data_IF_292470205731
#
_entry.id   IF_292470205731
#
_cell.length_a   1.000
_cell.length_b   1.000
_cell.length_c   1.000
_cell.angle_alpha   90.00
_cell.angle_beta   90.00
_cell.angle_gamma   90.00
#
_symmetry.space_group_name_H-M   'P 1'
#
loop_
_entity.id
_entity.type
_entity.pdbx_description
1 polymer ?
#
# COMPACT_ATOMS: atom_id res chain seq x y z
N UNK A 1 29.04 17.86 -15.82
CA UNK A 1 28.30 18.54 -16.25
C UNK A 1 27.28 18.64 -16.91
N UNK A 2 26.29 17.61 -17.26
CA UNK A 2 24.93 17.93 -18.26
C UNK A 2 23.28 17.92 -17.63
N UNK A 3 23.35 19.09 -17.98
CA UNK A 3 22.02 19.70 -17.61
C UNK A 3 21.06 19.27 -18.42
N UNK A 4 19.79 18.06 -18.13
CA UNK A 4 18.77 18.58 -19.09
C UNK A 4 17.63 19.04 -18.08
N UNK A 5 16.97 20.46 -19.13
CA UNK A 5 16.16 20.95 -18.61
C UNK A 5 14.70 20.41 -19.83
N UNK A 6 13.43 19.70 -18.91
CA UNK A 6 12.96 19.08 -19.11
C UNK A 6 11.62 20.75 -19.08
N UNK A 7 10.67 21.06 -20.18
CA UNK A 7 9.96 21.74 -19.73
C UNK A 7 8.80 20.64 -20.68
N UNK A 8 7.33 20.71 -19.84
CA UNK A 8 6.75 20.02 -19.78
C UNK A 8 4.99 20.83 -19.25
N UNK A 9 4.22 20.98 -20.75
CA UNK A 9 2.69 21.68 -20.10
C UNK A 9 2.07 20.97 -18.73
N UNK A 10 0.90 22.30 -18.20
CA UNK A 10 0.37 22.46 -17.09
C UNK A 10 -0.72 22.38 -17.75
N UNK A 11 -1.45 20.83 -17.91
CA UNK A 11 -3.18 20.57 -17.66
C UNK A 11 -3.23 20.39 -16.30
N UNK A 12 -4.15 21.22 -15.88
CA UNK A 12 -4.66 21.33 -14.64
C UNK A 12 -6.48 20.23 -14.90
N UNK A 13 -6.32 19.23 -14.72
CA UNK A 13 -7.66 18.55 -14.48
C UNK A 13 -7.65 17.98 -12.89
N UNK A 14 -8.81 18.38 -12.00
CA UNK A 14 -9.08 18.03 -10.78
C UNK A 14 -8.85 16.30 -10.26
N UNK A 15 -7.58 15.67 -10.15
CA UNK A 15 -7.81 14.38 -9.66
C UNK A 15 -8.06 14.62 -8.33
N UNK A 16 -8.83 13.79 -8.16
CA UNK A 16 -9.29 13.20 -6.98
C UNK A 16 -8.31 12.28 -6.49
N UNK A 17 -7.13 12.63 -5.59
CA UNK A 17 -5.77 11.79 -5.06
C UNK A 17 -6.13 10.43 -4.82
N UNK A 18 -6.51 9.88 -5.37
CA UNK A 18 -6.61 8.06 -4.96
C UNK A 18 -5.22 8.35 -4.29
N UNK A 19 -5.18 8.83 -3.05
CA UNK A 19 -4.01 8.60 -1.95
C UNK A 19 -3.95 6.64 -1.95
N UNK A 20 -2.46 6.50 -2.46
CA UNK A 20 -2.15 5.40 -1.81
C UNK A 20 -1.77 4.93 -0.82
N UNK A 21 -1.50 3.79 0.00
CA UNK A 21 -1.18 3.80 0.98
C UNK A 21 0.17 4.70 1.57
N UNK A 22 0.10 5.23 2.76
CA UNK A 22 1.11 5.96 3.04
C UNK A 22 1.81 5.68 2.80
N UNK A 23 3.04 7.06 2.93
CA UNK A 23 5.04 6.51 2.34
C UNK A 23 5.47 6.19 3.77
N UNK A 24 6.20 4.89 3.09
CA UNK A 24 7.00 4.25 4.29
C UNK A 24 8.17 5.27 5.33
N UNK A 25 7.45 4.67 6.75
CA UNK A 25 8.04 5.93 7.62
C UNK A 25 9.68 6.27 7.64
N UNK A 26 10.31 5.49 6.98
CA UNK A 26 11.48 5.81 6.98
C UNK A 26 11.68 7.20 5.87
N UNK A 27 10.59 7.48 5.40
CA UNK A 27 10.45 8.25 4.52
C UNK A 27 9.82 10.22 5.03
N UNK A 28 9.67 9.89 6.25
CA UNK A 28 8.82 10.95 7.18
C UNK A 28 10.19 12.20 7.10
N UNK A 29 9.58 12.88 6.74
CA UNK A 29 10.11 14.28 6.37
C UNK A 29 11.28 14.57 6.29
N UNK A 30 11.30 13.71 4.90
CA UNK A 30 12.31 14.24 3.66
C UNK A 30 11.10 14.94 2.74
N UNK A 31 11.98 15.84 2.29
CA UNK A 31 11.03 16.77 0.86
C UNK A 31 10.82 15.60 -0.35
N UNK A 32 9.90 16.31 -0.82
CA UNK A 32 9.18 15.51 -2.12
C UNK A 32 10.17 14.87 -2.88
N UNK A 33 11.33 15.60 -3.44
CA UNK A 33 12.50 15.43 -4.23
C UNK A 33 13.26 13.67 -3.88
N UNK A 34 13.45 14.16 -2.42
CA UNK A 34 14.21 12.81 -2.31
C UNK A 34 13.25 11.58 -1.95
N UNK A 35 12.33 11.50 -1.50
CA UNK A 35 10.66 10.55 -1.71
C UNK A 35 10.89 10.30 -3.10
N UNK A 36 10.94 11.05 -4.36
CA UNK A 36 10.76 10.60 -4.98
C UNK A 36 11.59 10.06 -6.55
N UNK A 37 13.18 10.34 -5.62
CA UNK A 37 14.01 10.21 -6.00
C UNK A 37 14.34 8.42 -5.36
N UNK A 38 13.66 8.26 -4.20
CA UNK A 38 13.64 6.37 -3.93
C UNK A 38 12.87 5.72 -4.18
N UNK A 39 11.62 6.35 -5.06
CA UNK A 39 10.76 5.75 -5.56
C UNK A 39 11.45 4.89 -7.23
N UNK A 40 11.76 5.90 -7.45
CA UNK A 40 12.74 6.06 -9.28
C UNK A 40 13.62 4.62 -9.40
N UNK A 41 14.57 4.64 -8.01
CA UNK A 41 15.23 3.47 -7.49
C UNK A 41 14.73 2.26 -7.61
N UNK A 42 13.71 2.23 -7.21
CA UNK A 42 12.66 0.91 -6.69
C UNK A 42 11.77 0.38 -8.12
N UNK A 43 11.38 1.60 -8.72
CA UNK A 43 10.82 1.40 -10.14
C UNK A 43 11.69 0.60 -11.38
N UNK A 44 13.37 1.01 -11.06
CA UNK A 44 14.06 0.61 -12.08
C UNK A 44 14.00 -0.69 -12.18
N UNK A 45 13.47 -1.04 -13.41
CA UNK A 45 13.53 -2.88 -13.91
C UNK A 45 14.62 -3.27 -14.05
N UNK A 46 15.45 -2.02 -14.26
CA UNK A 46 16.47 -2.82 -14.92
C UNK A 46 17.82 -3.05 -14.01
N UNK A 47 17.70 -3.01 -12.96
CA UNK A 47 18.76 -3.13 -11.79
C UNK A 47 17.90 -4.70 -11.30
N UNK A 48 19.26 -5.66 -10.83
CA UNK A 48 18.82 -6.49 -9.91
C UNK A 48 18.69 -6.32 -8.36
N UNK A 49 18.34 -6.92 -8.07
CA UNK A 49 17.93 -6.92 -5.83
C UNK A 49 18.83 -6.18 -5.47
N UNK A 50 20.23 -7.07 -5.81
CA UNK A 50 21.02 -6.97 -5.35
C UNK A 50 21.87 -4.88 -5.25
N UNK A 51 21.96 -4.95 -6.92
CA UNK A 51 22.32 -3.26 -6.92
C UNK A 51 21.08 -2.17 -6.82
N UNK A 52 19.47 -2.53 -6.47
CA UNK A 52 18.52 -1.68 -5.85
C UNK A 52 19.10 -1.60 -4.74
N UNK A 53 19.19 -3.00 -3.88
CA UNK A 53 19.88 -2.96 -2.07
C UNK A 53 21.03 -1.43 -1.99
N UNK A 54 22.07 -1.63 -3.39
CA UNK A 54 23.25 -0.86 -2.77
C UNK A 54 22.58 0.85 -3.29
N UNK A 55 21.77 0.73 -4.00
CA UNK A 55 21.12 1.96 -4.81
C UNK A 55 20.72 2.67 -3.29
N UNK A 56 19.69 1.80 -3.18
CA UNK A 56 18.64 2.66 -1.96
C UNK A 56 19.86 3.06 -0.66
N UNK A 57 20.75 2.13 -0.38
CA UNK A 57 21.82 2.33 0.83
C UNK A 57 22.72 3.67 0.70
N UNK A 58 22.97 3.56 -0.90
CA UNK A 58 23.90 5.07 -1.06
C UNK A 58 22.59 6.29 -1.05
N UNK A 59 21.55 6.08 -1.49
CA UNK A 59 20.67 7.25 -1.46
C UNK A 59 20.60 7.77 -0.05
N UNK A 60 20.48 6.58 1.26
CA UNK A 60 19.73 6.72 2.07
C UNK A 60 20.85 7.32 3.01
N UNK A 61 22.70 7.38 2.59
CA UNK A 61 23.78 7.83 3.03
C UNK A 61 23.49 9.13 2.41
N UNK A 62 23.34 9.64 1.73
CA UNK A 62 22.99 10.78 1.23
C UNK A 62 21.97 11.94 1.46
N UNK A 63 21.10 11.27 2.15
CA UNK A 63 19.85 12.02 2.66
C UNK A 63 19.86 11.76 4.61
N UNK A 64 21.13 11.66 4.79
CA UNK A 64 21.37 11.21 6.64
C UNK A 64 20.71 10.00 7.13
N UNK A 65 19.75 8.88 6.44
CA UNK A 65 18.66 8.33 7.07
C UNK A 65 19.46 6.80 6.90
N UNK A 66 20.33 7.04 6.12
CA UNK A 66 21.37 5.40 6.32
C UNK A 66 21.17 4.36 7.79
N UNK A 67 21.08 5.08 8.63
CA UNK A 67 21.02 4.03 9.77
C UNK A 67 19.87 3.47 10.08
N UNK A 68 18.56 4.46 9.82
CA UNK A 68 17.23 3.42 9.86
C UNK A 68 16.82 2.64 8.77
N UNK A 69 17.87 3.17 7.40
CA UNK A 69 16.87 1.89 6.77
C UNK A 69 18.10 0.95 6.74
N UNK A 70 19.14 0.97 7.27
CA UNK A 70 19.51 -0.41 7.67
C UNK A 70 19.18 -1.34 8.63
N UNK A 71 18.83 -0.40 9.48
CA UNK A 71 18.21 -1.26 10.16
C UNK A 71 17.31 -1.76 10.30
N UNK A 72 16.46 -1.71 9.08
CA UNK A 72 15.01 -1.40 8.63
C UNK A 72 15.45 -3.14 7.91
N UNK A 73 16.29 -3.08 7.10
CA UNK A 73 16.97 -4.06 5.78
C UNK A 73 17.12 -5.18 7.04
N UNK A 74 17.48 -5.59 8.19
CA UNK A 74 17.67 -6.09 8.84
C UNK A 74 16.94 -6.66 9.19
N UNK A 75 15.84 -6.41 10.21
CA UNK A 75 14.44 -6.78 10.35
C UNK A 75 13.34 -6.82 9.86
N UNK A 76 13.37 -7.06 8.48
CA UNK A 76 12.16 -7.32 7.28
C UNK A 76 12.18 -8.54 7.25
N UNK A 77 13.22 -9.57 7.10
CA UNK A 77 13.51 -11.02 6.82
C UNK A 77 12.49 -11.35 8.11
N UNK A 78 13.13 -11.12 9.12
CA UNK A 78 12.44 -11.76 10.32
C UNK A 78 10.79 -11.30 10.37
N UNK A 79 10.23 -10.55 10.43
CA UNK A 79 8.95 -9.84 10.61
C UNK A 79 8.04 -10.79 9.43
N UNK A 80 8.82 -10.63 8.37
CA UNK A 80 8.32 -11.42 6.95
C UNK A 80 7.72 -13.17 7.34
N UNK A 81 8.80 -13.65 8.29
CA UNK A 81 8.79 -14.66 8.72
C UNK A 81 7.96 -15.20 9.42
N UNK A 82 7.73 -13.99 10.64
CA UNK A 82 6.43 -14.31 11.69
C UNK A 82 5.31 -14.26 10.78
N UNK A 83 5.26 -13.49 9.73
CA UNK A 83 3.88 -12.73 9.25
C UNK A 83 3.52 -13.97 8.46
N UNK A 84 4.59 -14.74 7.92
CA UNK A 84 4.07 -16.10 7.18
C UNK A 84 4.03 -16.96 7.69
N UNK A 85 4.30 -17.43 8.91
CA UNK A 85 4.01 -18.46 10.06
C UNK A 85 2.22 -18.06 10.17
N UNK A 86 1.94 -16.49 10.62
CA UNK A 86 0.78 -16.37 11.13
C UNK A 86 -0.27 -16.75 9.47
N UNK A 87 0.43 -16.50 8.83
CA UNK A 87 -0.89 -17.01 7.43
C UNK A 87 -0.67 -17.91 7.40
N UNK A 88 0.12 -18.81 7.45
CA UNK A 88 0.37 -20.70 7.05
C UNK A 88 -0.50 -21.42 8.35
N UNK A 89 -0.53 -20.62 9.66
CA UNK A 89 -0.96 -21.50 10.21
C UNK A 89 -3.06 -21.24 10.12
N UNK A 90 -2.89 -23.06 9.37
CA UNK A 90 -4.18 -23.13 8.89
C UNK A 90 -5.26 -23.15 9.56
N UNK A 91 -5.75 -23.48 10.98
CA UNK A 91 -6.70 -23.49 11.76
C UNK A 91 -6.85 -22.71 12.35
N UNK A 92 -6.02 -21.43 12.18
CA UNK A 92 -7.10 -19.91 13.00
C UNK A 92 -7.97 -18.87 11.85
N UNK A 93 -9.17 -19.25 12.35
CA UNK A 93 -9.89 -17.90 11.97
C UNK A 93 -9.59 -16.99 11.42
N UNK A 94 -9.67 -16.34 10.70
CA UNK A 94 -9.49 -15.13 10.11
C UNK A 94 -9.63 -13.57 11.02
N UNK A 95 -10.49 -13.90 11.85
CA UNK A 95 -10.39 -12.72 12.91
C UNK A 95 -9.08 -13.18 13.86
N UNK A 96 -8.54 -14.83 14.21
CA UNK A 96 -7.61 -14.46 15.16
C UNK A 96 -6.24 -14.47 14.13
N UNK A 97 -6.44 -14.86 13.02
CA UNK A 97 -5.19 -13.94 12.31
C UNK A 97 -5.06 -12.57 12.44
N UNK A 98 -6.03 -11.50 11.75
CA UNK A 98 -6.30 -10.34 12.31
C UNK A 98 -5.50 -9.92 13.23
N UNK A 99 -5.65 -10.50 14.96
CA UNK A 99 -5.46 -10.21 16.10
C UNK A 99 -3.84 -10.35 16.16
N UNK A 100 -3.56 -11.49 15.34
CA UNK A 100 -2.10 -11.76 15.44
C UNK A 100 -0.98 -11.19 14.83
N UNK A 101 -1.70 -10.48 13.50
CA UNK A 101 -1.07 -9.32 13.14
C UNK A 101 -1.07 -7.87 13.59
N UNK A 102 -2.64 -7.62 14.09
CA UNK A 102 -2.28 -6.44 15.15
C UNK A 102 -1.23 -6.34 16.22
N UNK A 103 -1.04 -7.67 16.79
CA UNK A 103 -0.23 -7.74 18.03
C UNK A 103 1.43 -7.41 17.33
N UNK A 104 1.74 -8.23 16.25
CA UNK A 104 2.89 -7.87 15.54
C UNK A 104 3.05 -6.27 15.22
N UNK A 105 2.45 -5.38 14.41
CA UNK A 105 2.16 -4.35 14.35
C UNK A 105 2.36 -3.54 15.36
N UNK A 106 1.88 -4.16 16.54
CA UNK A 106 2.01 -2.87 17.75
C UNK A 106 3.68 -3.44 18.37
N UNK A 107 4.07 -4.20 18.08
CA UNK A 107 5.46 -5.06 18.33
C UNK A 107 6.71 -3.76 17.68
N UNK A 108 5.83 -3.98 16.47
CA UNK A 108 7.79 -3.23 15.74
C UNK A 108 6.47 -2.55 14.59
N UNK A 109 5.99 -0.75 14.72
CA UNK A 109 5.38 -0.50 13.82
C UNK A 109 5.54 -0.12 12.77
N UNK A 110 7.11 0.20 12.57
CA UNK A 110 7.92 0.89 11.65
C UNK A 110 8.19 -0.14 10.44
N UNK A 111 8.88 -1.71 10.98
CA UNK A 111 8.94 -2.24 10.26
C UNK A 111 7.68 -2.41 9.65
N UNK A 112 6.73 -3.17 9.98
CA UNK A 112 5.90 -4.06 9.92
C UNK A 112 4.85 -2.71 9.01
N UNK A 113 5.21 -1.45 9.00
CA UNK A 113 4.87 -0.34 7.54
C UNK A 113 5.18 -0.72 6.65
N UNK A 114 6.76 -0.88 6.48
CA UNK A 114 7.40 -1.07 5.30
C UNK A 114 6.98 -2.72 4.87
N UNK A 115 6.54 -3.61 5.54
CA UNK A 115 5.96 -4.81 4.93
C UNK A 115 4.65 -4.68 4.09
N UNK A 116 3.73 -3.82 4.71
CA UNK A 116 2.18 -3.56 4.24
C UNK A 116 3.00 -2.72 3.08
N UNK A 117 3.87 -1.93 2.76
CA UNK A 117 4.12 -1.20 1.39
C UNK A 117 4.64 -2.15 0.48
N UNK A 118 5.25 -2.71 0.97
CA UNK A 118 5.94 -3.73 0.09
C UNK A 118 4.69 -4.68 -0.53
N UNK A 119 3.93 -5.34 0.39
CA UNK A 119 2.90 -6.35 -0.48
C UNK A 119 1.89 -4.98 -1.29
N UNK A 120 1.54 -4.02 -1.02
CA UNK A 120 0.82 -3.47 -1.19
C UNK A 120 1.52 -3.25 -3.28
N UNK A 121 2.97 -3.30 -3.01
CA UNK A 121 3.51 -2.87 -4.32
C UNK A 121 3.86 -3.79 -5.21
N UNK A 122 3.89 -4.83 -4.46
CA UNK A 122 4.13 -6.58 -5.32
C UNK A 122 3.03 -7.36 -5.33
N UNK A 123 2.22 -7.59 -4.67
CA UNK A 123 1.11 -8.15 -5.04
C UNK A 123 0.20 -7.77 -5.76
N UNK A 124 -0.53 -8.70 -7.03
CA UNK A 124 -1.27 -8.56 -8.05
C UNK A 124 -2.79 -7.69 -7.60
N UNK A 125 -2.67 -6.64 -7.85
CA UNK A 125 -3.77 -5.98 -7.53
C UNK A 125 -5.06 -6.82 -7.69
N UNK A 126 -5.91 -7.12 -6.67
CA UNK A 126 -7.12 -8.25 -6.77
C UNK A 126 -8.00 -7.60 -7.55
N UNK A 127 -8.01 -8.04 -9.00
CA UNK A 127 -8.98 -7.41 -10.24
C UNK A 127 -9.99 -6.51 -9.79
N UNK A 128 -9.90 -4.75 -10.20
CA UNK A 128 -10.74 -4.49 -9.88
C UNK A 128 -12.04 -4.95 -9.97
N UNK A 129 -13.03 -4.54 -9.05
CA UNK A 129 -14.43 -5.50 -8.79
C UNK A 129 -14.96 -4.26 -10.09
N UNK A 130 -15.26 -5.09 -11.15
CA UNK A 130 -15.64 -5.20 -12.73
C UNK A 130 -17.33 -4.50 -12.39
N UNK A 131 -17.21 -3.09 -12.32
CA UNK A 131 -17.85 -2.02 -12.75
C UNK A 131 -19.07 -2.15 -12.55
N UNK A 132 -19.98 -2.84 -11.09
CA UNK A 132 -21.22 -2.80 -10.86
C UNK A 132 -22.06 -1.88 -12.58
N UNK A 133 -22.80 -2.63 -12.99
CA UNK A 133 -23.01 -2.11 -14.79
C UNK A 133 -24.07 -1.19 -14.12
N UNK A 134 -23.52 0.15 -14.72
CA UNK A 134 -24.48 1.98 -14.67
C UNK A 134 -25.37 1.57 -14.83
N UNK A 135 -26.16 1.41 -13.66
CA UNK A 135 -27.94 1.26 -13.94
C UNK A 135 -28.45 2.33 -14.70
N UNK A 136 -29.15 2.08 -16.08
CA UNK A 136 -29.99 3.09 -16.64
C UNK A 136 -30.54 3.57 -15.49
N UNK A 137 -30.68 4.81 -16.23
CA UNK A 137 -31.62 5.97 -15.64
C UNK A 137 -32.97 5.16 -15.30
N UNK A 138 -33.61 4.60 -14.77
CA UNK A 138 -35.12 4.05 -14.72
C UNK A 138 -36.32 5.06 -14.23
N UNK A 139 -35.91 5.89 -15.53
CA UNK A 139 -37.08 6.30 -15.82
C UNK A 139 -38.01 5.45 -16.76
N UNK A 140 -39.01 4.81 -15.21
CA UNK A 140 -39.99 3.71 -15.64
C UNK A 140 -41.15 4.20 -14.58
N UNK A 141 -42.40 4.27 -14.60
CA UNK A 141 -43.29 5.28 -14.28
C UNK A 141 -44.04 5.15 -12.63
N UNK A 142 -43.02 4.01 -11.69
CA UNK A 142 -43.41 4.34 -10.41
C UNK A 142 -42.37 4.58 -9.34
N UNK A 143 -41.93 5.89 -8.91
CA UNK A 143 -41.51 6.65 -7.73
C UNK A 143 -42.05 7.16 -7.25
N UNK A 144 -42.44 7.81 -5.92
CA UNK A 144 -42.09 7.24 -4.57
C UNK A 144 -42.53 6.77 -3.71
N UNK A 145 -42.85 5.60 -2.99
CA UNK A 145 -43.20 5.99 -1.28
C UNK A 145 -42.39 4.55 -0.74
N UNK A 146 -41.75 5.05 0.10
CA UNK A 146 -41.77 5.05 1.46
C UNK A 146 -41.51 4.23 2.01
N UNK A 147 -40.63 3.33 3.08
CA UNK A 147 -41.12 3.45 4.70
C UNK A 147 -42.68 2.24 4.54
N UNK A 148 -42.37 0.96 5.31
CA UNK A 148 -42.81 0.21 6.76
C UNK A 148 -42.66 -0.51 6.74
N UNK A 149 -41.63 -1.65 7.17
CA UNK A 149 -42.31 -2.70 8.59
C UNK A 149 -42.64 -4.35 7.68
N UNK A 150 -41.67 -4.86 8.47
CA UNK A 150 -42.51 -6.45 8.70
C UNK A 150 -41.21 -7.70 8.45
N UNK A 151 -40.93 -8.07 9.38
CA UNK A 151 -39.99 -9.18 9.36
C UNK A 151 -41.05 -10.36 8.85
N UNK A 152 -41.13 -11.65 8.30
CA UNK A 152 -41.80 -12.26 8.53
C UNK A 152 -40.94 -13.88 8.89
N UNK A 153 -41.86 -14.35 10.41
CA UNK A 153 -41.75 -15.52 11.03
C UNK A 153 -41.96 -16.61 10.02
N UNK A 154 -41.01 -17.65 9.92
CA UNK A 154 -41.16 -18.83 9.31
C UNK A 154 -41.02 -19.89 10.71
N UNK A 155 -42.56 -20.45 10.53
CA UNK A 155 -42.82 -21.45 11.39
C UNK A 155 -43.59 -22.37 10.26
N UNK A 156 -43.19 -23.91 10.10
CA UNK A 156 -44.34 -24.82 9.75
C UNK A 156 -44.02 -25.08 8.17
#
# INVERSE_FOLDING_TARGET
LVAVTSVAARHRGGQRHHHGPPPPPFLEGLDDEAVKEFFDIKRNETLTIAEQKVAVLAWAEQHGIQKNVTELIAQLPVVLEEFSQVMEYEDATRRQQIEHLRELEAQQPEVYAVLKAAFHQFKPKRGAHHGRPNRPNSTGPFGPFRTQGGFPHYRE
#
